data_IF_916960196410
#
_entry.id   IF_916960196410
#
_cell.length_a   1.000
_cell.length_b   1.000
_cell.length_c   1.000
_cell.angle_alpha   90.00
_cell.angle_beta   90.00
_cell.angle_gamma   90.00
#
_symmetry.space_group_name_H-M   'P 1'
#
loop_
_entity.id
_entity.type
_entity.pdbx_description
1 polymer ?
#
# COMPACT_ATOMS: atom_id res chain seq x y z
N UNK A 1 -12.01 2.05 -6.40
CA UNK A 1 -11.83 2.71 -8.12
C UNK A 1 -12.66 1.85 -9.06
N UNK A 2 -13.60 2.54 -9.82
CA UNK A 2 -14.05 1.48 -11.01
C UNK A 2 -12.92 0.73 -11.73
N UNK A 3 -13.40 -0.58 -12.00
CA UNK A 3 -12.21 -1.24 -13.21
C UNK A 3 -13.16 -2.29 -13.67
N UNK A 4 -12.28 -2.71 -15.55
CA UNK A 4 -13.18 -3.44 -16.20
C UNK A 4 -12.22 -4.77 -16.51
N UNK A 5 -11.31 -5.34 -15.35
CA UNK A 5 -10.84 -6.60 -15.51
C UNK A 5 -11.16 -7.82 -15.58
N UNK A 6 -12.68 -8.29 -14.75
CA UNK A 6 -13.16 -8.89 -14.80
C UNK A 6 -13.99 -9.49 -15.88
N UNK A 7 -13.95 -10.39 -16.31
CA UNK A 7 -14.45 -10.56 -17.43
C UNK A 7 -15.53 -11.81 -17.52
N UNK A 8 -17.09 -11.30 -18.09
CA UNK A 8 -18.04 -12.59 -18.50
C UNK A 8 -18.39 -12.73 -19.72
N UNK A 9 -18.51 -14.02 -20.20
CA UNK A 9 -18.08 -14.29 -21.36
C UNK A 9 -17.55 -13.66 -22.51
N UNK A 10 -16.34 -13.37 -22.12
CA UNK A 10 -14.92 -12.39 -22.49
C UNK A 10 -15.79 -11.04 -22.79
N UNK A 11 -16.62 -10.39 -21.95
CA UNK A 11 -17.14 -9.05 -22.00
C UNK A 11 -16.32 -8.52 -20.91
N UNK A 12 -15.76 -7.62 -20.75
CA UNK A 12 -14.81 -6.73 -19.95
C UNK A 12 -17.03 -6.28 -18.65
N UNK A 13 -16.53 -6.86 -17.30
CA UNK A 13 -17.54 -6.18 -16.62
C UNK A 13 -16.94 -4.99 -15.70
N UNK A 14 -17.67 -4.58 -15.39
CA UNK A 14 -17.69 -2.93 -14.31
C UNK A 14 -17.32 -3.59 -12.61
N UNK A 15 -16.09 -3.46 -12.04
CA UNK A 15 -16.08 -3.90 -10.63
C UNK A 15 -15.70 -2.63 -10.19
N UNK A 16 -15.46 -2.84 -8.48
CA UNK A 16 -14.48 -1.54 -7.88
C UNK A 16 -13.88 -2.43 -6.80
N UNK A 17 -12.83 -1.78 -7.32
CA UNK A 17 -11.51 -1.70 -6.61
C UNK A 17 -11.97 -1.01 -4.84
N UNK A 18 -11.83 -2.13 -4.09
CA UNK A 18 -11.87 -1.74 -2.60
C UNK A 18 -10.82 -1.92 -2.01
N UNK A 19 -9.81 -1.93 -2.20
CA UNK A 19 -8.43 -2.20 -1.46
C UNK A 19 -8.22 -3.69 -0.59
N UNK A 20 -9.33 -4.58 -0.39
CA UNK A 20 -9.56 -5.91 0.18
C UNK A 20 -8.38 -7.05 -0.68
N UNK A 21 -7.74 -7.41 0.60
CA UNK A 21 -6.52 -8.23 0.26
C UNK A 21 -7.28 -9.98 0.41
N UNK A 22 -7.47 -11.20 -0.42
CA UNK A 22 -8.31 -12.19 -0.06
C UNK A 22 -7.91 -13.07 -1.00
N UNK A 23 -8.08 -14.31 -0.88
CA UNK A 23 -8.47 -15.68 -2.33
C UNK A 23 -8.62 -14.69 -3.68
N UNK A 24 -10.28 -13.80 -3.69
CA UNK A 24 -10.70 -13.72 -4.36
C UNK A 24 -10.21 -12.44 -5.05
N UNK A 25 -9.34 -11.56 -3.89
CA UNK A 25 -8.90 -10.14 -4.26
C UNK A 25 -7.46 -10.45 -3.67
N UNK A 26 -6.44 -11.11 -4.77
CA UNK A 26 -5.32 -11.19 -4.53
C UNK A 26 -4.48 -10.38 -5.16
N UNK A 27 -3.51 -9.84 -3.98
CA UNK A 27 -2.77 -8.37 -4.38
C UNK A 27 -1.83 -8.49 -6.13
N UNK A 28 -1.92 -7.69 -6.56
CA UNK A 28 -1.24 -7.56 -7.56
C UNK A 28 -0.06 -6.42 -7.95
N UNK A 29 0.21 -6.09 -8.75
CA UNK A 29 1.18 -4.98 -10.04
C UNK A 29 -0.31 -3.66 -10.34
N UNK A 30 -1.45 -4.67 -11.19
CA UNK A 30 -2.43 -4.50 -11.43
C UNK A 30 -3.08 -4.06 -10.84
N UNK A 31 -3.61 -4.04 -9.33
CA UNK A 31 -3.89 -3.45 -8.77
C UNK A 31 -3.71 -2.41 -7.96
N UNK A 32 -2.28 -2.56 -8.00
CA UNK A 32 -1.17 -1.35 -7.80
C UNK A 32 -1.57 -0.09 -8.01
N UNK A 33 -1.90 -0.24 -9.91
CA UNK A 33 -1.31 0.64 -10.25
C UNK A 33 -3.28 1.19 -10.40
N UNK A 34 -4.23 0.84 -9.60
CA UNK A 34 -5.26 1.51 -9.71
C UNK A 34 -4.92 1.94 -7.98
N UNK A 35 -4.66 1.52 -7.32
CA UNK A 35 -4.26 1.96 -5.83
C UNK A 35 -3.34 3.74 -5.78
N UNK A 36 -2.13 3.66 -6.89
CA UNK A 36 -1.48 4.96 -7.58
C UNK A 36 -2.27 6.00 -8.06
N UNK A 37 -3.19 5.15 -8.87
CA UNK A 37 -4.53 6.32 -9.32
C UNK A 37 -5.35 6.86 -8.46
N UNK A 38 -5.52 6.36 -7.55
CA UNK A 38 -6.24 6.71 -5.85
C UNK A 38 -6.04 8.38 -5.87
N UNK A 39 -4.51 8.62 -5.99
CA UNK A 39 -3.06 9.22 -5.50
C UNK A 39 -4.00 10.24 -3.80
N UNK A 40 -4.52 9.04 -2.99
CA UNK A 40 -4.59 9.62 -1.82
C UNK A 40 -3.59 10.25 -1.73
N UNK A 41 -3.21 11.41 -1.41
CA UNK A 41 -2.25 12.50 -0.70
C UNK A 41 -2.88 13.39 0.32
N UNK A 42 -1.98 14.26 0.95
CA UNK A 42 -1.86 15.48 2.05
C UNK A 42 -2.21 16.50 0.77
N UNK A 43 -3.23 17.80 1.33
CA UNK A 43 -3.30 18.68 0.05
C UNK A 43 -1.99 19.63 0.36
N UNK A 44 -1.20 19.99 -0.75
CA UNK A 44 -0.01 20.77 -0.48
C UNK A 44 1.24 19.45 -0.35
N UNK A 45 1.07 18.34 -0.43
CA UNK A 45 2.10 17.57 -0.46
C UNK A 45 1.65 16.19 -1.21
N UNK A 46 1.15 16.60 -2.70
CA UNK A 46 0.99 15.61 -3.20
C UNK A 46 2.14 14.41 -4.35
N UNK A 47 3.21 14.42 -3.67
CA UNK A 47 4.60 13.63 -4.06
C UNK A 47 4.56 12.40 -2.85
N UNK A 48 3.51 12.55 -1.51
CA UNK A 48 3.20 11.27 -0.62
C UNK A 48 2.42 11.26 -0.65
N UNK A 49 2.10 9.47 -1.38
CA UNK A 49 0.85 9.05 -2.29
C UNK A 49 0.30 7.79 -0.80
N UNK A 50 -0.42 7.46 0.19
CA UNK A 50 -0.76 6.59 1.32
C UNK A 50 -1.53 5.45 0.16
N UNK A 51 -0.98 4.22 0.68
CA UNK A 51 -1.77 3.05 0.25
C UNK A 51 -1.80 2.39 1.34
N UNK A 52 -3.28 2.27 1.88
CA UNK A 52 -3.96 0.94 2.97
C UNK A 52 -4.64 0.29 2.26
N UNK A 53 -4.35 -0.76 2.82
CA UNK A 53 -5.00 -2.29 2.08
C UNK A 53 -5.79 -2.80 3.21
N UNK A 54 -6.71 -3.74 3.55
CA UNK A 54 -6.82 -4.41 4.68
C UNK A 54 -7.42 -6.16 4.12
N UNK A 55 -7.35 -7.10 4.99
CA UNK A 55 -7.39 -8.64 4.65
C UNK A 55 -8.71 -8.41 5.80
N UNK A 56 -9.79 -9.13 5.68
CA UNK A 56 -11.17 -10.06 6.26
C UNK A 56 -10.32 -10.68 7.17
N UNK A 57 -9.32 -10.50 8.42
CA UNK A 57 -8.59 -10.68 9.68
C UNK A 57 -7.70 -12.47 8.78
N UNK A 58 -7.77 -13.71 9.62
CA UNK A 58 -7.48 -15.04 9.52
C UNK A 58 -8.69 -16.05 8.97
N UNK A 59 -8.91 -15.25 8.24
CA UNK A 59 -9.74 -16.63 7.21
C UNK A 59 -8.81 -17.76 6.77
N UNK A 60 -8.87 -19.00 6.84
CA UNK A 60 -8.06 -19.64 6.34
C UNK A 60 -8.10 -20.04 4.66
N UNK A 61 -9.33 -20.02 4.39
CA UNK A 61 -9.24 -19.40 3.09
C UNK A 61 -8.36 -18.58 2.27
N UNK A 62 -8.23 -18.16 3.10
CA UNK A 62 -7.39 -16.24 2.27
C UNK A 62 -5.50 -16.98 2.57
N UNK A 63 -5.32 -17.93 3.67
CA UNK A 63 -3.90 -17.87 3.77
C UNK A 63 -2.68 -18.25 2.72
N UNK A 64 -2.97 -18.72 1.28
CA UNK A 64 -2.39 -18.55 0.32
C UNK A 64 -2.48 -17.35 -0.71
N UNK A 65 -3.27 -16.94 -0.66
CA UNK A 65 -3.02 -15.67 -1.04
C UNK A 65 -2.72 -14.23 0.03
N UNK A 66 -2.19 -14.31 1.36
CA UNK A 66 -1.72 -13.54 2.14
C UNK A 66 -0.32 -13.56 2.45
N UNK A 67 0.00 -14.97 2.67
CA UNK A 67 1.39 -15.74 2.96
C UNK A 67 1.71 -16.59 2.19
N UNK A 68 1.29 -17.20 1.67
CA UNK A 68 1.83 -17.32 -0.04
C UNK A 68 2.31 -17.42 -1.02
N UNK A 69 2.63 -17.92 -1.80
CA UNK A 69 3.64 -17.41 -3.26
C UNK A 69 3.10 -16.36 -4.06
N UNK A 70 1.68 -16.06 -4.07
CA UNK A 70 1.09 -15.12 -4.57
C UNK A 70 1.39 -13.48 -3.69
N UNK A 71 1.51 -13.57 -2.56
CA UNK A 71 1.74 -12.38 -1.85
C UNK A 71 3.40 -12.29 -1.79
N UNK A 72 4.10 -13.57 -2.19
CA UNK A 72 5.55 -13.42 -2.03
C UNK A 72 6.32 -12.70 -3.58
N UNK A 73 5.39 -13.17 -4.26
CA UNK A 73 5.42 -12.41 -6.17
C UNK A 73 5.21 -11.14 -5.83
N UNK A 74 4.43 -10.50 -5.43
CA UNK A 74 3.63 -9.60 -5.83
C UNK A 74 4.67 -8.77 -4.53
N UNK A 75 5.16 -9.00 -4.13
CA UNK A 75 5.95 -8.00 -2.94
C UNK A 75 7.35 -7.85 -3.29
N UNK A 76 7.69 -9.05 -4.32
CA UNK A 76 8.68 -9.54 -4.79
C UNK A 76 9.10 -8.04 -6.28
N UNK A 77 7.71 -8.44 -6.83
CA UNK A 77 7.99 -7.48 -8.04
C UNK A 77 7.39 -6.11 -7.40
N UNK A 78 7.14 -5.56 -6.72
CA UNK A 78 6.81 -4.19 -6.16
C UNK A 78 8.10 -3.66 -5.61
N UNK A 79 8.64 -4.25 -5.12
CA UNK A 79 10.23 -3.88 -4.58
C UNK A 79 11.03 -4.21 -6.11
N UNK A 80 11.20 -4.65 -6.50
CA UNK A 80 11.90 -4.89 -7.81
C UNK A 80 11.38 -3.44 -8.39
N UNK A 81 9.99 -3.17 -8.97
CA UNK A 81 9.57 -2.28 -9.70
C UNK A 81 9.66 -0.72 -9.45
N UNK A 82 10.15 -0.65 -7.81
CA UNK A 82 10.30 0.67 -7.49
C UNK A 82 11.90 1.05 -7.07
N UNK A 83 13.07 -0.49 -7.32
CA UNK A 83 14.46 -0.26 -7.34
C UNK A 83 14.35 0.30 -9.08
N UNK A 84 13.48 -0.23 -9.90
CA UNK A 84 14.01 0.18 -11.56
C UNK A 84 13.90 1.65 -11.65
N UNK A 85 12.75 1.96 -11.61
CA UNK A 85 11.93 3.12 -12.29
C UNK A 85 12.73 4.46 -11.24
N UNK A 86 13.44 4.47 -10.28
CA UNK A 86 13.95 5.50 -9.80
C UNK A 86 13.50 6.97 -9.33
N UNK A 87 12.12 6.44 -9.35
CA UNK A 87 11.04 7.59 -9.59
C UNK A 87 10.23 7.65 -8.45
N UNK A 88 10.19 6.37 -7.46
CA UNK A 88 8.88 6.56 -6.65
C UNK A 88 9.84 5.99 -5.30
N UNK A 89 9.66 6.34 -4.03
CA UNK A 89 10.47 5.45 -2.76
C UNK A 89 9.51 4.92 -2.42
N UNK A 90 9.88 3.24 -2.18
CA UNK A 90 8.67 2.71 -1.46
C UNK A 90 8.64 2.73 0.26
N UNK A 91 7.86 2.79 0.93
CA UNK A 91 7.88 3.12 2.40
C UNK A 91 7.04 1.53 3.13
N UNK A 92 7.42 0.83 3.55
CA UNK A 92 6.39 -0.14 4.23
C UNK A 92 6.32 0.64 5.81
N UNK A 93 5.26 0.86 6.48
CA UNK A 93 4.59 1.27 7.68
C UNK A 93 3.78 0.65 8.42
N UNK A 94 3.79 0.95 9.59
CA UNK A 94 3.18 0.51 10.63
C UNK A 94 1.66 1.49 10.19
N UNK A 95 0.28 1.47 11.05
CA UNK A 95 -0.66 2.05 10.91
C UNK A 95 0.65 3.77 12.00
N UNK A 96 0.69 3.47 12.92
CA UNK A 96 0.83 4.13 13.79
C UNK A 96 2.44 5.32 12.67
N UNK A 97 3.19 4.84 12.65
CA UNK A 97 4.28 5.57 11.56
C UNK A 97 3.50 6.36 10.25
N UNK A 98 2.69 5.62 9.51
CA UNK A 98 2.07 6.16 8.47
C UNK A 98 1.21 7.55 9.32
N UNK A 99 0.49 7.24 10.19
CA UNK A 99 -0.18 8.77 10.99
C UNK A 99 0.83 9.80 11.30
N UNK A 100 2.02 9.44 11.80
CA UNK A 100 3.37 10.25 11.79
C UNK A 100 3.35 10.96 10.57
N UNK A 101 3.77 10.20 9.49
CA UNK A 101 4.12 11.40 8.21
C UNK A 101 3.08 11.84 7.80
N UNK A 102 1.55 11.55 7.87
CA UNK A 102 0.50 12.37 7.32
C UNK A 102 0.52 13.34 8.02
N UNK A 103 0.82 13.52 9.35
CA UNK A 103 1.29 14.81 10.31
C UNK A 103 2.15 15.58 10.09
N UNK A 104 3.05 14.64 9.29
CA UNK A 104 3.91 16.06 9.40
C UNK A 104 3.76 16.05 7.66
N UNK A 105 3.07 15.66 6.55
CA UNK A 105 2.88 16.53 5.40
C UNK A 105 1.82 17.36 6.20
N UNK A 106 0.86 17.64 6.58
CA UNK A 106 0.40 18.55 7.07
C UNK A 106 0.58 19.66 7.67
N UNK A 107 1.94 19.37 8.18
CA UNK A 107 2.94 20.37 9.08
C UNK A 107 3.83 21.43 7.89
N UNK A 108 3.64 20.53 6.16
CA UNK A 108 4.39 20.86 5.45
C UNK A 108 5.71 20.67 4.83
N UNK A 109 5.89 19.30 6.36
CA UNK A 109 7.17 18.62 6.47
C UNK A 109 7.94 18.54 4.68
N UNK A 110 9.54 18.16 4.50
CA UNK A 110 9.56 18.07 3.18
C UNK A 110 10.57 17.08 3.49
N UNK A 111 11.18 16.35 1.61
CA UNK A 111 11.90 15.33 1.90
C UNK A 111 11.60 13.78 2.19
N UNK A 112 12.03 13.17 2.67
CA UNK A 112 12.09 11.44 2.72
C UNK A 112 11.19 11.47 3.86
N UNK A 113 9.79 10.87 3.54
CA UNK A 113 9.05 10.70 4.47
C UNK A 113 9.14 9.38 5.66
N UNK A 114 10.10 8.72 5.59
CA UNK A 114 10.68 7.89 6.04
C UNK A 114 11.11 8.02 7.84
N UNK A 115 11.59 9.49 7.48
CA UNK A 115 12.57 10.28 8.55
C UNK A 115 11.86 10.85 9.30
N UNK A 116 10.33 10.93 9.21
CA UNK A 116 9.07 11.23 10.26
C UNK A 116 8.45 9.82 10.60
N UNK A 117 8.62 8.71 10.43
CA UNK A 117 8.27 7.75 11.36
C UNK A 117 7.65 7.88 12.43
N UNK A 118 8.83 8.44 13.21
CA UNK A 118 8.48 8.69 14.81
C UNK A 118 8.22 10.09 15.35
N UNK A 119 7.70 11.00 14.03
CA UNK A 119 7.21 12.82 14.28
C UNK A 119 6.36 13.17 15.48
N UNK A 120 5.59 12.34 15.97
CA UNK A 120 4.63 13.15 17.16
C UNK A 120 4.13 12.07 17.85
N UNK A 121 4.02 10.92 17.86
CA UNK A 121 3.55 9.53 18.05
C UNK A 121 5.13 8.63 17.66
N UNK A 122 5.39 8.20 19.83
CA UNK A 122 6.58 7.17 19.76
C UNK A 122 6.30 5.90 20.06
N UNK A 123 7.01 5.44 19.74
CA UNK A 123 7.06 3.73 21.12
C UNK A 123 7.59 4.11 22.71
N UNK A 124 6.91 3.62 23.41
CA UNK A 124 6.48 3.66 24.30
C UNK A 124 7.91 2.91 24.78
N UNK A 125 8.37 1.99 24.33
CA UNK A 125 10.00 1.23 24.28
C UNK A 125 10.69 0.88 22.83
N UNK A 126 11.33 2.06 22.80
CA UNK A 126 12.25 1.96 21.32
C UNK A 126 12.36 0.88 21.26
N UNK A 127 12.65 0.44 19.89
CA UNK A 127 12.90 -0.64 19.40
C UNK A 127 14.64 -1.11 19.58
N UNK A 128 14.99 -2.03 20.09
CA UNK A 128 16.30 -2.41 20.42
C UNK A 128 16.96 -2.77 18.60
N UNK A 129 17.96 -1.84 18.55
CA UNK A 129 18.76 -1.53 17.47
C UNK A 129 18.93 -2.90 16.97
N UNK A 130 18.96 -3.47 16.14
CA UNK A 130 19.25 -4.66 15.07
C UNK A 130 21.09 -4.31 14.94
#
# INVERSE_FOLDING_TARGET
MLTFRERRNGLPLPSIENAELSGKNPASLDRLSLWKQAAVCVQGRPDWIFIKLHCHGMDPRDEAAMFGPPMQRFLGELIAAARVDGACRLHFTTAREMVNIILAACDDQQGDPGKYRDYRFRLITPPKRA
#
